data_IF_594091761952
#
_entry.id   IF_594091761952
#
_cell.length_a   1.000
_cell.length_b   1.000
_cell.length_c   1.000
_cell.angle_alpha   90.00
_cell.angle_beta   90.00
_cell.angle_gamma   90.00
#
_symmetry.space_group_name_H-M   'P 1'
#
loop_
_entity.id
_entity.type
_entity.pdbx_description
1 polymer ?
#
# COMPACT_ATOMS: atom_id res chain seq x y z
N UNK A 1 -24.53 -54.60 -21.67
CA UNK A 1 -25.44 -53.33 -22.20
C UNK A 1 -25.63 -52.32 -21.24
N UNK A 2 -24.71 -51.17 -21.79
CA UNK A 2 -25.08 -50.15 -22.43
C UNK A 2 -26.14 -49.58 -21.56
N UNK A 3 -26.97 -48.50 -21.48
CA UNK A 3 -25.64 -47.31 -22.25
C UNK A 3 -26.20 -45.84 -20.61
N UNK A 4 -25.94 -44.74 -20.91
CA UNK A 4 -25.46 -43.80 -21.78
C UNK A 4 -25.82 -42.31 -20.80
N UNK A 5 -24.45 -41.31 -20.23
CA UNK A 5 -25.31 -41.01 -18.83
C UNK A 5 -24.15 -39.33 -19.59
N UNK A 6 -24.40 -38.08 -20.52
CA UNK A 6 -24.18 -36.95 -20.69
C UNK A 6 -23.39 -37.01 -21.94
N UNK A 7 -23.11 -36.88 -23.13
CA UNK A 7 -22.35 -36.61 -23.99
C UNK A 7 -22.24 -35.12 -24.23
N UNK A 8 -21.43 -34.59 -23.81
CA UNK A 8 -20.65 -33.03 -24.23
C UNK A 8 -19.54 -33.23 -24.67
N UNK A 9 -19.19 -33.20 -25.79
CA UNK A 9 -18.17 -32.87 -27.01
C UNK A 9 -17.80 -31.49 -26.65
N UNK A 10 -16.75 -31.50 -25.94
CA UNK A 10 -15.85 -30.36 -26.68
C UNK A 10 -14.25 -30.37 -26.00
N UNK A 11 -13.22 -31.07 -26.67
CA UNK A 11 -11.73 -30.78 -25.84
C UNK A 11 -11.10 -29.40 -26.86
N UNK A 12 -10.53 -28.38 -26.31
CA UNK A 12 -9.92 -27.05 -26.80
C UNK A 12 -8.94 -28.00 -27.43
N UNK A 13 -8.35 -28.13 -28.68
CA UNK A 13 -7.18 -28.10 -29.57
C UNK A 13 -6.16 -27.69 -28.81
N UNK A 14 -4.79 -28.34 -28.49
CA UNK A 14 -4.00 -27.36 -28.18
C UNK A 14 -2.95 -26.36 -29.42
N UNK A 15 -2.97 -25.30 -28.80
CA UNK A 15 -1.63 -24.61 -30.37
C UNK A 15 -0.32 -24.84 -29.81
N UNK A 16 0.27 -25.26 -30.97
CA UNK A 16 1.81 -25.37 -30.96
C UNK A 16 2.44 -23.84 -30.64
N UNK A 17 3.37 -24.29 -30.38
CA UNK A 17 4.28 -22.58 -30.25
C UNK A 17 4.85 -22.41 -31.42
N UNK A 18 5.25 -21.12 -31.79
CA UNK A 18 5.74 -20.56 -32.96
C UNK A 18 7.03 -19.98 -32.62
N UNK A 19 8.38 -20.74 -34.27
CA UNK A 19 9.66 -20.48 -33.41
C UNK A 19 10.34 -18.94 -33.36
N UNK A 20 11.61 -18.53 -32.88
CA UNK A 20 11.84 -17.38 -32.28
C UNK A 20 12.92 -16.89 -33.06
N UNK A 21 11.94 -15.36 -33.29
CA UNK A 21 12.51 -14.30 -34.12
C UNK A 21 13.77 -14.28 -33.89
N UNK A 22 15.14 -14.39 -34.88
CA UNK A 22 16.22 -13.40 -34.29
C UNK A 22 16.69 -12.45 -33.91
N UNK A 23 17.69 -12.58 -33.13
CA UNK A 23 17.58 -11.02 -31.95
C UNK A 23 18.79 -10.01 -33.44
N UNK A 24 18.36 -8.94 -33.47
CA UNK A 24 19.13 -7.78 -34.20
C UNK A 24 20.30 -7.07 -32.89
N UNK A 25 20.97 -7.15 -33.64
CA UNK A 25 22.31 -6.67 -32.76
C UNK A 25 22.46 -4.81 -32.02
N UNK A 26 23.45 -4.47 -31.19
CA UNK A 26 23.21 -3.40 -30.79
C UNK A 26 23.55 -1.91 -31.44
N UNK A 27 22.56 -1.03 -31.36
CA UNK A 27 23.05 0.17 -32.32
C UNK A 27 24.10 0.62 -31.99
N UNK A 28 25.28 1.33 -32.85
CA UNK A 28 26.37 2.37 -32.38
C UNK A 28 25.76 3.51 -32.61
N UNK A 29 26.60 4.02 -31.57
CA UNK A 29 26.32 5.86 -31.31
C UNK A 29 26.73 6.67 -32.50
N UNK A 30 25.60 7.42 -33.11
CA UNK A 30 25.82 8.79 -34.52
C UNK A 30 25.78 9.79 -33.47
N UNK A 31 26.88 10.58 -33.77
CA UNK A 31 27.07 11.96 -33.51
C UNK A 31 26.16 13.02 -34.03
N UNK A 32 25.71 14.08 -33.01
CA UNK A 32 24.81 15.30 -33.72
C UNK A 32 25.66 16.26 -35.01
N UNK A 33 24.50 16.02 -35.90
CA UNK A 33 24.56 16.80 -36.93
C UNK A 33 23.73 18.00 -36.93
N UNK A 34 24.25 18.80 -36.95
CA UNK A 34 23.46 20.47 -37.10
C UNK A 34 22.42 20.59 -38.38
N UNK A 35 21.13 20.90 -38.29
CA UNK A 35 19.90 21.04 -39.11
C UNK A 35 20.51 22.77 -39.69
N UNK A 36 20.48 22.81 -41.19
CA UNK A 36 20.34 23.69 -41.91
C UNK A 36 19.18 25.07 -41.46
N UNK A 37 19.46 26.27 -41.57
CA UNK A 37 18.34 27.08 -41.59
C UNK A 37 17.67 27.10 -42.74
N UNK A 38 16.14 27.13 -42.52
CA UNK A 38 15.16 27.89 -43.16
C UNK A 38 14.58 29.08 -43.11
N UNK A 39 14.90 29.69 -44.59
CA UNK A 39 14.41 30.82 -45.13
C UNK A 39 13.00 31.15 -44.91
N UNK A 40 12.47 32.29 -44.89
CA UNK A 40 11.12 32.62 -44.89
C UNK A 40 10.43 32.91 -46.01
N UNK A 41 9.18 32.36 -46.17
CA UNK A 41 8.29 32.30 -47.85
C UNK A 41 7.28 33.65 -47.23
N UNK A 42 6.80 34.47 -47.87
CA UNK A 42 6.22 35.53 -47.72
C UNK A 42 4.59 34.78 -47.17
N UNK A 43 3.71 35.41 -46.29
CA UNK A 43 2.44 34.83 -46.31
C UNK A 43 1.47 35.52 -47.21
N UNK A 44 0.13 34.62 -47.65
CA UNK A 44 -1.20 34.95 -47.87
C UNK A 44 -2.29 35.99 -47.53
N UNK A 45 -3.18 36.96 -48.20
CA UNK A 45 -3.54 37.83 -47.44
C UNK A 45 -4.64 37.62 -46.47
N UNK A 46 -5.38 38.59 -45.75
CA UNK A 46 -6.07 38.06 -44.23
C UNK A 46 -7.45 37.83 -45.04
N UNK A 47 -7.94 36.69 -45.11
CA UNK A 47 -9.58 36.85 -45.32
C UNK A 47 -10.47 37.05 -43.86
N UNK A 48 -10.77 38.03 -43.21
CA UNK A 48 -11.98 38.48 -42.33
C UNK A 48 -13.03 37.72 -42.05
N UNK A 49 -12.59 36.38 -41.35
CA UNK A 49 -13.80 35.32 -40.97
C UNK A 49 -14.81 36.35 -39.51
N UNK A 50 -16.09 36.72 -39.88
CA UNK A 50 -17.29 37.27 -38.95
C UNK A 50 -16.45 35.79 -38.12
N UNK A 51 -16.41 36.43 -36.85
CA UNK A 51 -16.32 35.63 -35.37
C UNK A 51 -17.85 35.14 -34.97
N UNK A 52 -18.74 34.55 -35.33
CA UNK A 52 -20.00 33.61 -34.50
C UNK A 52 -19.33 33.09 -33.48
N UNK A 53 -19.11 33.75 -32.13
CA UNK A 53 -18.92 33.15 -31.02
C UNK A 53 -19.96 32.43 -30.56
N UNK A 54 -19.73 31.10 -30.96
CA UNK A 54 -19.69 30.00 -30.42
C UNK A 54 -19.44 30.12 -28.84
N UNK A 55 -19.50 30.16 -28.04
CA UNK A 55 -19.35 29.77 -26.28
C UNK A 55 -18.47 28.75 -26.37
N UNK A 56 -17.32 28.91 -26.90
CA UNK A 56 -16.68 27.75 -26.07
C UNK A 56 -16.84 27.15 -24.76
N UNK A 57 -17.28 26.22 -24.64
CA UNK A 57 -17.52 25.92 -23.53
C UNK A 57 -16.11 25.62 -22.57
N UNK A 58 -16.08 26.20 -21.46
CA UNK A 58 -14.55 26.74 -21.18
C UNK A 58 -13.38 25.10 -20.46
N UNK A 59 -14.00 24.17 -20.96
CA UNK A 59 -12.38 23.09 -21.00
C UNK A 59 -11.36 23.40 -21.43
N UNK A 60 -10.58 23.75 -20.65
CA UNK A 60 -9.21 24.12 -20.72
C UNK A 60 -7.92 23.00 -20.01
N UNK A 61 -6.59 23.58 -20.68
CA UNK A 61 -5.49 23.05 -19.90
C UNK A 61 -5.36 23.03 -18.16
N UNK A 62 -6.69 24.39 -17.59
CA UNK A 62 -6.45 24.06 -16.34
C UNK A 62 -7.57 23.55 -15.60
N UNK A 63 -8.42 23.16 -16.38
CA UNK A 63 -9.65 21.62 -16.41
C UNK A 63 -9.47 20.56 -15.92
N UNK A 64 -7.47 20.67 -15.62
CA UNK A 64 -6.71 18.99 -15.30
C UNK A 64 -6.56 19.15 -14.05
N UNK A 65 -7.20 18.11 -13.41
CA UNK A 65 -6.71 18.11 -12.19
C UNK A 65 -5.45 17.03 -11.95
N UNK A 66 -4.45 17.38 -11.32
CA UNK A 66 -3.42 16.14 -10.97
C UNK A 66 -3.22 16.25 -9.60
N UNK A 67 -3.73 14.97 -8.99
CA UNK A 67 -3.31 14.57 -7.61
C UNK A 67 -2.26 13.98 -7.15
N UNK A 68 -1.50 14.40 -6.59
CA UNK A 68 -0.17 13.92 -5.85
C UNK A 68 -0.12 13.44 -4.47
N UNK A 69 0.67 12.58 -4.50
CA UNK A 69 1.24 11.78 -3.24
C UNK A 69 -0.12 10.52 -3.05
N UNK A 70 -0.46 11.10 -1.83
CA UNK A 70 -1.36 10.16 -1.54
C UNK A 70 -3.12 10.78 -1.83
N UNK A 71 -2.89 11.77 -2.20
CA UNK A 71 -4.31 12.79 -2.39
C UNK A 71 -5.21 11.77 -3.58
N UNK A 72 -5.03 10.68 -4.09
CA UNK A 72 -6.04 9.90 -4.69
C UNK A 72 -6.65 9.11 -4.03
N UNK A 73 -5.83 8.52 -3.07
CA UNK A 73 -6.10 7.19 -2.35
C UNK A 73 -7.34 8.36 -1.25
N UNK A 74 -7.41 9.52 -0.96
CA UNK A 74 -8.02 9.68 -0.24
C UNK A 74 -9.69 10.27 -0.92
N UNK A 75 -9.28 10.44 -2.34
CA UNK A 75 -10.25 10.87 -3.14
C UNK A 75 -11.06 9.79 -3.53
N UNK A 76 -10.40 8.66 -3.60
CA UNK A 76 -11.13 7.65 -4.23
C UNK A 76 -10.39 5.94 -3.22
N UNK A 77 -10.59 6.25 -2.16
CA UNK A 77 -10.84 5.10 -1.52
C UNK A 77 -11.00 3.55 -1.61
N UNK A 78 -12.17 3.83 -2.55
CA UNK A 78 -13.06 2.49 -3.21
C UNK A 78 -11.88 1.30 -3.96
N UNK A 79 -11.51 2.48 -4.75
CA UNK A 79 -10.41 2.23 -5.40
C UNK A 79 -9.46 1.14 -4.96
N UNK A 80 -9.01 1.78 -3.14
CA UNK A 80 -7.31 0.64 -3.11
C UNK A 80 -8.13 -0.23 -2.00
N UNK A 81 -9.63 0.04 -1.23
CA UNK A 81 -9.64 -1.05 0.28
C UNK A 81 -11.13 -1.15 -0.32
N UNK A 82 -11.73 -1.57 -1.56
CA UNK A 82 -12.87 -2.00 -1.75
C UNK A 82 -14.27 -0.89 -1.30
N UNK A 83 -14.22 0.17 -0.67
CA UNK A 83 -15.09 0.61 -0.03
C UNK A 83 -14.86 2.09 1.20
N UNK A 84 -15.56 2.11 2.24
CA UNK A 84 -15.54 2.93 3.16
C UNK A 84 -16.64 2.44 4.04
N UNK A 85 -16.97 1.61 4.04
CA UNK A 85 -18.11 0.81 5.31
C UNK A 85 -17.24 0.43 6.15
N UNK A 86 -17.61 -0.37 6.94
CA UNK A 86 -17.03 -1.43 8.17
C UNK A 86 -16.31 -2.32 7.47
N UNK A 87 -16.56 -3.01 6.44
CA UNK A 87 -15.78 -3.81 5.71
C UNK A 87 -14.79 -2.93 5.61
N UNK A 88 -14.17 -2.33 4.29
CA UNK A 88 -13.24 -1.38 4.06
C UNK A 88 -12.30 -0.73 5.61
N UNK A 89 -12.85 -0.28 6.30
CA UNK A 89 -12.50 0.36 8.04
C UNK A 89 -11.31 -1.08 8.23
N UNK A 90 -11.91 -2.22 7.76
CA UNK A 90 -11.01 -3.62 8.95
C UNK A 90 -9.97 -4.11 7.99
N UNK A 91 -10.21 -3.52 6.30
CA UNK A 91 -9.36 -3.88 5.49
C UNK A 91 -8.08 -3.14 6.02
N UNK A 92 -7.96 -2.30 6.63
CA UNK A 92 -6.47 -1.74 6.78
C UNK A 92 -5.78 -2.01 7.95
N UNK A 93 -6.74 -3.01 8.57
CA UNK A 93 -6.12 -3.73 10.06
C UNK A 93 -5.69 -5.16 9.22
N UNK A 94 -5.90 -5.50 7.99
CA UNK A 94 -5.76 -6.69 7.15
C UNK A 94 -4.18 -5.79 6.80
N UNK A 95 -4.16 -5.04 6.18
CA UNK A 95 -2.94 -4.30 5.45
C UNK A 95 -1.68 -4.40 6.01
N UNK A 96 -2.21 -3.86 7.38
CA UNK A 96 -0.87 -4.30 8.41
C UNK A 96 -0.53 -5.38 8.94
N UNK A 97 -1.44 -6.34 9.43
CA UNK A 97 -1.00 -6.96 9.86
C UNK A 97 -0.43 -8.48 8.58
N UNK A 98 -1.01 -8.13 7.58
CA UNK A 98 -0.39 -9.03 6.29
C UNK A 98 1.32 -8.53 6.22
N UNK A 99 1.48 -7.32 6.65
CA UNK A 99 3.11 -7.04 6.44
C UNK A 99 3.84 -7.68 7.62
N UNK A 100 3.12 -7.40 9.10
CA UNK A 100 3.80 -8.52 10.06
C UNK A 100 4.27 -10.05 9.80
N UNK A 101 3.12 -10.53 9.54
CA UNK A 101 2.74 -11.68 8.49
C UNK A 101 4.01 -12.01 7.40
N UNK A 102 4.12 -11.20 6.51
CA UNK A 102 5.30 -11.06 5.68
C UNK A 102 6.63 -11.89 6.42
N UNK A 103 7.08 -10.99 7.40
CA UNK A 103 8.27 -11.11 7.97
C UNK A 103 7.87 -12.38 8.90
N UNK A 104 6.78 -12.79 8.94
CA UNK A 104 6.89 -14.10 9.97
C UNK A 104 7.17 -15.48 9.01
N UNK A 105 6.78 -15.56 7.80
CA UNK A 105 6.35 -15.62 6.32
C UNK A 105 8.27 -16.05 5.86
N UNK A 106 8.77 -14.91 5.89
CA UNK A 106 10.17 -14.67 6.19
C UNK A 106 11.54 -15.38 7.08
N UNK A 107 10.66 -15.40 8.24
CA UNK A 107 11.04 -16.43 9.52
C UNK A 107 12.04 -15.34 9.90
N UNK A 108 11.73 -13.89 10.11
CA UNK A 108 12.41 -13.04 10.31
C UNK A 108 11.53 -12.39 11.49
N UNK A 109 9.95 -13.05 11.86
CA UNK A 109 9.19 -12.86 12.86
C UNK A 109 8.60 -13.87 13.65
N UNK A 110 8.53 -14.09 15.00
CA UNK A 110 7.92 -15.04 15.52
C UNK A 110 6.25 -14.63 16.33
N UNK A 111 6.86 -13.46 16.92
CA UNK A 111 5.69 -12.83 17.65
C UNK A 111 5.01 -11.31 17.02
N UNK A 112 3.62 -11.01 16.77
CA UNK A 112 3.43 -10.20 16.81
C UNK A 112 2.02 -10.02 17.77
N UNK A 113 2.40 -8.41 18.21
CA UNK A 113 1.10 -8.23 18.88
C UNK A 113 -0.12 -6.97 18.48
N UNK A 114 -1.06 -7.40 18.44
CA UNK A 114 -2.41 -6.84 18.04
C UNK A 114 -2.87 -5.83 19.10
N UNK A 115 -2.82 -4.82 19.55
CA UNK A 115 -3.95 -4.20 20.62
C UNK A 115 -4.95 -3.23 19.82
N UNK A 116 -6.10 -3.35 20.73
CA UNK A 116 -7.38 -1.72 20.26
C UNK A 116 -7.30 -1.26 21.71
N UNK A 117 -7.25 -0.13 21.64
CA UNK A 117 -6.89 0.72 22.94
C UNK A 117 -8.33 1.37 22.97
N UNK A 118 -8.72 1.98 24.53
CA UNK A 118 -9.47 2.97 24.65
C UNK A 118 -9.86 4.15 23.86
N UNK A 119 -8.71 4.31 23.14
CA UNK A 119 -9.20 5.47 22.72
C UNK A 119 -9.80 5.22 20.87
N UNK A 120 -9.58 4.37 20.21
CA UNK A 120 -9.65 3.83 19.35
C UNK A 120 -8.76 3.74 18.32
N UNK A 121 -7.32 3.35 18.85
CA UNK A 121 -6.39 2.91 17.67
C UNK A 121 -6.12 1.87 17.98
N UNK A 122 -5.78 1.63 16.95
CA UNK A 122 -5.11 0.42 16.35
C UNK A 122 -3.77 0.08 16.33
N UNK A 123 -3.26 -0.91 17.52
CA UNK A 123 -1.95 -0.79 17.22
C UNK A 123 -1.33 -2.33 16.19
N UNK A 124 -0.28 -2.80 15.96
CA UNK A 124 0.38 -4.03 15.27
C UNK A 124 1.50 -3.87 15.65
N UNK A 125 2.22 -4.48 16.01
CA UNK A 125 3.94 -5.10 15.83
C UNK A 125 4.25 -6.13 16.03
N UNK A 126 5.38 -6.11 15.21
CA UNK A 126 6.34 -7.41 14.56
C UNK A 126 7.27 -7.55 15.86
N UNK A 127 8.68 -8.52 16.09
CA UNK A 127 9.32 -8.58 15.79
C UNK A 127 10.21 -9.29 14.77
N UNK A 128 10.16 -8.53 13.66
CA UNK A 128 10.89 -8.83 12.64
C UNK A 128 11.85 -7.75 12.00
N UNK A 129 12.58 -7.78 11.11
CA UNK A 129 13.33 -6.99 10.44
C UNK A 129 13.60 -5.58 10.92
N UNK A 130 12.36 -4.91 10.67
CA UNK A 130 12.02 -3.36 10.82
C UNK A 130 12.01 -2.78 9.64
N UNK A 131 11.23 -2.16 9.15
CA UNK A 131 11.56 -1.13 8.05
C UNK A 131 12.93 -0.31 8.14
N UNK A 132 12.92 -0.55 6.63
CA UNK A 132 14.61 0.35 6.40
C UNK A 132 14.27 1.65 6.64
N UNK A 133 15.06 2.19 7.37
CA UNK A 133 15.56 3.76 8.21
C UNK A 133 16.37 4.72 7.70
N UNK A 134 17.14 3.97 6.63
CA UNK A 134 17.86 4.74 6.02
C UNK A 134 17.76 5.63 5.02
N UNK A 135 18.93 6.64 4.12
CA UNK A 135 18.01 7.72 3.28
C UNK A 135 17.70 7.02 2.13
N UNK A 136 16.65 6.88 1.78
CA UNK A 136 16.30 6.32 0.15
C UNK A 136 16.91 6.93 -1.23
N UNK A 137 17.74 5.93 -2.01
CA UNK A 137 18.32 6.61 -3.02
C UNK A 137 17.75 7.12 -3.93
N UNK A 138 16.61 6.88 -4.49
CA UNK A 138 15.85 7.59 -5.28
C UNK A 138 14.96 8.77 -5.27
N UNK A 139 14.80 8.85 -3.20
CA UNK A 139 14.08 10.32 -3.05
C UNK A 139 15.11 10.91 -1.68
N UNK A 140 16.20 11.43 -2.29
CA UNK A 140 16.71 12.52 -1.57
C UNK A 140 16.35 13.37 -0.34
N UNK A 141 16.71 13.15 0.25
CA UNK A 141 16.09 13.66 1.94
C UNK A 141 14.99 12.82 2.41
N UNK A 142 14.28 11.74 1.89
CA UNK A 142 13.70 10.93 2.69
C UNK A 142 14.53 9.47 3.28
N UNK A 143 13.89 9.29 4.34
CA UNK A 143 14.18 7.82 4.69
C UNK A 143 13.46 6.54 4.05
N UNK A 144 13.99 5.76 3.97
CA UNK A 144 12.97 4.63 3.33
C UNK A 144 11.45 4.30 3.76
N UNK A 145 11.66 4.39 5.33
CA UNK A 145 10.48 4.66 6.05
C UNK A 145 9.39 5.49 4.99
N UNK A 146 9.82 6.60 5.61
CA UNK A 146 8.74 7.63 5.07
C UNK A 146 8.31 7.57 3.27
N UNK A 147 9.09 7.46 2.29
CA UNK A 147 9.08 6.80 1.12
C UNK A 147 7.96 5.36 1.35
N UNK A 148 7.74 4.42 1.98
CA UNK A 148 6.90 3.23 2.40
C UNK A 148 5.74 4.29 2.42
N UNK A 149 5.59 4.74 3.24
CA UNK A 149 4.83 5.38 3.84
C UNK A 149 3.95 6.55 3.46
N UNK A 150 4.77 6.99 2.11
CA UNK A 150 4.01 8.46 0.97
C UNK A 150 3.44 8.05 -0.27
N UNK A 151 4.69 7.29 -0.57
CA UNK A 151 4.53 6.99 -2.11
C UNK A 151 4.13 5.73 -2.60
N UNK A 152 3.04 5.73 -3.49
CA UNK A 152 2.23 4.34 -3.45
C UNK A 152 3.14 3.73 -4.79
N UNK A 153 3.31 2.33 -4.85
CA UNK A 153 4.00 1.53 -5.79
C UNK A 153 5.42 1.72 -5.10
N UNK A 154 5.53 1.58 -3.26
CA UNK A 154 6.95 1.46 -3.39
C UNK A 154 6.88 0.41 -2.36
N UNK A 155 7.77 0.05 -2.38
CA UNK A 155 8.00 -1.64 -1.40
C UNK A 155 9.38 -2.83 -2.11
N UNK A 156 9.37 -3.82 -0.67
CA UNK A 156 10.56 -4.71 -1.33
C UNK A 156 10.45 -5.73 -1.38
N UNK A 157 8.80 -5.72 -2.21
CA UNK A 157 8.22 -6.77 -2.37
C UNK A 157 8.06 -7.19 -4.26
N UNK A 158 8.73 -6.41 -4.32
CA UNK A 158 8.66 -6.67 -6.21
C UNK A 158 9.60 -7.52 -6.96
N UNK A 159 10.61 -7.61 -6.63
CA UNK A 159 11.83 -8.61 -6.87
C UNK A 159 11.94 -9.95 -6.47
N UNK A 160 11.03 -10.34 -5.08
CA UNK A 160 11.29 -11.84 -4.54
C UNK A 160 13.00 -12.16 -3.97
N UNK A 161 13.77 -11.12 -3.86
CA UNK A 161 14.73 -10.81 -3.28
C UNK A 161 14.66 -10.83 -1.99
N UNK A 162 13.96 -9.35 -1.47
CA UNK A 162 13.58 -9.70 -0.01
C UNK A 162 12.57 -10.27 1.18
N UNK A 163 11.51 -11.11 -0.51
CA UNK A 163 10.39 -12.03 0.27
C UNK A 163 10.50 -13.28 -0.47
N UNK A 164 10.98 -14.11 -0.64
CA UNK A 164 10.36 -15.46 -1.39
C UNK A 164 9.38 -15.64 -1.32
N UNK A 165 8.24 -15.58 -0.72
CA UNK A 165 6.99 -15.56 -0.85
C UNK A 165 6.38 -14.54 -0.03
N UNK A 166 5.39 -13.39 -0.26
CA UNK A 166 4.65 -12.63 0.58
C UNK A 166 3.27 -12.43 -0.10
N UNK A 167 2.22 -12.12 0.73
CA UNK A 167 0.79 -11.96 0.45
C UNK A 167 0.90 -10.56 0.09
N UNK A 168 1.42 -9.27 0.27
CA UNK A 168 1.45 -7.88 -0.23
C UNK A 168 2.63 -7.51 -1.58
N UNK A 169 2.03 -7.61 -2.92
CA UNK A 169 2.76 -7.19 -4.15
C UNK A 169 2.37 -6.16 -5.19
N UNK A 170 1.68 -5.33 -4.61
CA UNK A 170 1.57 -4.27 -5.06
C UNK A 170 1.96 -2.66 -4.29
N UNK A 171 2.74 -2.80 -3.12
CA UNK A 171 3.49 -1.61 -2.91
C UNK A 171 2.90 -0.55 -2.49
N UNK A 172 1.17 -0.64 -1.63
CA UNK A 172 0.44 0.25 -1.53
C UNK A 172 -0.16 0.23 -0.31
N UNK A 173 -0.19 -1.23 0.36
CA UNK A 173 -0.95 -1.44 1.52
C UNK A 173 -0.86 -0.29 2.57
N UNK A 174 0.47 -0.05 2.78
CA UNK A 174 0.56 0.66 4.07
C UNK A 174 0.44 1.83 4.01
N UNK A 175 0.79 2.62 2.88
CA UNK A 175 0.60 3.66 2.29
C UNK A 175 -0.65 4.62 1.98
N UNK A 176 -1.72 3.21 1.73
CA UNK A 176 -3.11 3.64 1.90
C UNK A 176 -3.78 3.69 3.06
N UNK A 177 -3.53 2.76 4.46
CA UNK A 177 -3.27 3.23 5.74
C UNK A 177 -3.28 4.42 6.22
N UNK A 178 -2.03 4.68 5.88
CA UNK A 178 -1.53 6.03 6.28
C UNK A 178 -2.75 6.90 5.40
N UNK A 179 -2.60 7.40 4.42
CA UNK A 179 -3.93 8.25 3.66
C UNK A 179 -5.18 8.27 4.49
N UNK A 180 -5.68 7.16 4.89
CA UNK A 180 -6.82 7.08 5.15
C UNK A 180 -6.93 7.05 6.66
N UNK A 181 -6.16 7.07 7.54
CA UNK A 181 -5.81 7.40 8.74
C UNK A 181 -5.56 9.15 9.53
N UNK A 182 -6.73 9.41 10.56
CA UNK A 182 -6.81 10.73 10.80
C UNK A 182 -5.07 10.79 11.49
N UNK A 183 -4.28 9.69 12.10
CA UNK A 183 -3.13 10.10 12.85
C UNK A 183 -2.76 8.47 12.66
N UNK A 184 -1.12 8.66 12.44
CA UNK A 184 -0.67 7.13 12.08
C UNK A 184 0.66 7.47 12.65
N UNK A 185 0.84 6.88 13.67
CA UNK A 185 2.51 6.62 14.73
C UNK A 185 3.30 4.89 13.69
N UNK A 186 4.65 5.69 13.17
CA UNK A 186 5.44 4.45 13.30
C UNK A 186 6.44 4.72 14.39
N UNK A 187 6.96 3.50 14.77
CA UNK A 187 8.06 3.04 15.97
C UNK A 187 8.79 1.88 15.08
N UNK A 188 10.07 1.83 14.63
CA UNK A 188 10.88 0.92 14.51
C UNK A 188 11.72 0.49 15.20
N UNK A 189 12.25 -0.75 15.70
CA UNK A 189 13.52 -0.97 16.24
C UNK A 189 14.29 -1.51 15.54
N UNK A 190 15.34 -0.74 14.54
CA UNK A 190 16.43 -1.21 13.83
C UNK A 190 17.88 -0.57 13.87
N UNK A 191 19.02 -1.67 13.90
CA UNK A 191 20.35 -1.11 13.89
C UNK A 191 20.90 -0.54 14.96
N UNK A 192 20.28 -0.90 16.46
CA UNK A 192 20.50 -0.98 17.52
C UNK A 192 19.71 0.58 18.04
N UNK A 193 18.93 1.03 17.50
CA UNK A 193 18.15 2.07 18.22
C UNK A 193 16.64 1.85 17.62
N UNK A 194 15.85 2.34 18.55
CA UNK A 194 14.41 2.77 18.33
C UNK A 194 14.24 4.12 17.26
N UNK A 195 13.61 4.14 16.51
CA UNK A 195 12.96 5.41 15.56
C UNK A 195 11.51 5.85 15.48
N UNK A 196 11.15 6.40 15.28
CA UNK A 196 9.87 6.96 15.18
C UNK A 196 9.34 8.14 14.13
N UNK A 197 8.56 7.99 13.51
CA UNK A 197 8.16 8.95 12.85
C UNK A 197 6.40 9.57 12.44
N UNK A 198 5.54 10.09 12.64
CA UNK A 198 4.34 10.27 13.13
C UNK A 198 3.68 11.08 11.40
N UNK A 199 2.44 10.69 11.37
CA UNK A 199 1.90 11.31 10.31
C UNK A 199 0.14 11.68 10.48
N UNK A 200 -0.15 12.52 10.02
CA UNK A 200 -1.69 12.94 9.76
C UNK A 200 -2.14 12.86 8.25
N UNK A 201 -3.07 11.66 7.65
CA UNK A 201 -3.90 12.03 7.24
C UNK A 201 -3.29 11.77 5.45
N UNK A 202 -1.78 10.66 5.75
CA UNK A 202 -1.07 10.68 4.91
C UNK A 202 0.31 11.46 5.02
N UNK A 203 0.01 13.09 5.41
CA UNK A 203 1.27 14.05 5.22
C UNK A 203 2.11 13.25 6.72
N UNK A 204 3.42 13.57 6.35
CA UNK A 204 4.43 13.87 7.59
C UNK A 204 4.33 15.18 8.41
N UNK A 205 4.33 14.02 9.44
CA UNK A 205 4.20 15.41 10.38
C UNK A 205 5.75 16.14 11.56
N UNK A 206 6.49 15.36 10.95
CA UNK A 206 8.15 15.54 11.14
C UNK A 206 9.19 14.43 10.54
N UNK A 207 10.55 15.26 10.51
CA UNK A 207 11.27 13.93 10.39
C UNK A 207 11.50 13.08 11.31
N UNK A 208 12.21 11.75 10.65
CA UNK A 208 12.46 10.58 11.16
C UNK A 208 13.52 10.69 12.22
N UNK A 209 12.94 10.46 14.01
CA UNK A 209 13.79 10.45 14.91
C UNK A 209 14.09 9.65 15.28
N UNK A 210 15.23 9.60 15.35
CA UNK A 210 16.43 8.31 15.73
C UNK A 210 16.26 8.72 17.94
N UNK A 211 15.41 8.00 18.44
CA UNK A 211 14.99 8.02 20.23
C UNK A 211 16.09 7.63 20.69
N UNK A 212 16.27 6.72 21.03
CA UNK A 212 17.03 5.59 22.08
C UNK A 212 18.05 4.36 21.70
N UNK A 213 18.68 4.07 22.33
CA UNK A 213 19.44 2.61 21.99
C UNK A 213 18.31 1.90 22.24
N UNK A 214 18.44 0.31 21.50
CA UNK A 214 17.27 -0.45 21.88
C UNK A 214 17.98 -1.60 21.36
N UNK A 215 17.74 -2.69 22.13
CA UNK A 215 18.03 -4.48 21.72
C UNK A 215 16.73 -4.93 21.13
N UNK A 216 15.73 -4.00 20.79
CA UNK A 216 14.65 -4.99 20.24
C UNK A 216 14.43 -4.92 18.57
N UNK A 217 13.78 -5.53 18.02
CA UNK A 217 13.44 -5.54 16.60
C UNK A 217 12.27 -5.63 16.36
N UNK A 218 12.02 -4.78 15.23
CA UNK A 218 10.56 -4.98 14.44
C UNK A 218 9.91 -3.59 14.50
N UNK A 219 9.06 -4.05 13.76
CA UNK A 219 7.97 -2.75 13.73
C UNK A 219 6.83 -2.07 14.36
N UNK A 220 6.40 -1.66 14.78
CA UNK A 220 4.96 -1.29 15.26
C UNK A 220 4.68 0.52 14.30
N UNK A 221 3.15 -0.18 14.18
CA UNK A 221 1.99 0.89 13.28
C UNK A 221 0.56 0.52 14.17
N UNK A 222 0.75 2.18 14.84
CA UNK A 222 -0.37 2.42 15.48
C UNK A 222 -1.34 3.52 14.85
N UNK A 223 -2.22 3.31 14.56
CA UNK A 223 -3.36 4.29 14.27
C UNK A 223 -4.37 4.19 14.13
N UNK A 224 -4.90 5.56 13.87
CA UNK A 224 -6.51 5.67 13.80
C UNK A 224 -7.31 6.32 13.00
N UNK A 225 -8.40 4.98 12.16
CA UNK A 225 -9.17 5.59 10.83
C UNK A 225 -9.79 7.16 11.15
N UNK A 226 -9.35 7.79 9.87
CA UNK A 226 -10.13 8.70 9.49
C UNK A 226 -11.77 8.84 9.27
N UNK A 227 -12.48 9.93 10.21
CA UNK A 227 -14.09 9.99 10.47
C UNK A 227 -14.16 10.92 8.95
N UNK A 228 -13.43 11.52 8.33
CA UNK A 228 -14.11 12.19 7.23
C UNK A 228 -13.71 10.90 6.03
N UNK A 229 -13.21 10.10 6.29
CA UNK A 229 -13.37 8.92 4.89
C UNK A 229 -14.51 8.13 5.70
N UNK A 230 -14.66 7.04 6.81
CA UNK A 230 -15.00 6.32 7.38
C UNK A 230 -16.79 6.83 7.70
N UNK A 231 -16.66 8.13 8.10
CA UNK A 231 -17.75 8.68 8.77
C UNK A 231 -17.72 8.88 10.51
N UNK A 232 -18.37 9.97 10.96
CA UNK A 232 -18.20 9.92 12.18
C UNK A 232 -18.79 8.98 13.20
N UNK A 233 -18.20 8.52 14.23
CA UNK A 233 -18.36 7.47 15.09
C UNK A 233 -18.06 5.95 14.63
N UNK A 234 -17.42 5.78 12.99
CA UNK A 234 -16.68 4.61 12.33
C UNK A 234 -16.00 3.70 13.36
N UNK A 235 -16.20 2.71 13.98
CA UNK A 235 -15.18 2.05 14.75
C UNK A 235 -15.14 0.62 14.29
N UNK A 236 -13.77 0.01 15.07
CA UNK A 236 -13.16 -0.78 14.74
C UNK A 236 -14.15 -2.25 15.92
N UNK A 237 -14.79 -3.12 15.18
CA UNK A 237 -15.38 -4.37 15.85
C UNK A 237 -14.28 -4.84 16.21
N UNK A 238 -13.91 -5.66 17.36
CA UNK A 238 -13.40 -6.33 18.20
C UNK A 238 -13.32 -7.85 17.77
N UNK A 239 -14.41 -8.21 17.74
CA UNK A 239 -15.20 -9.43 16.89
C UNK A 239 -14.22 -9.83 15.64
N UNK A 240 -14.52 -8.82 15.03
CA UNK A 240 -13.71 -8.94 13.06
C UNK A 240 -12.32 -8.82 13.46
N UNK A 241 -11.96 -8.08 14.18
CA UNK A 241 -10.26 -7.56 14.24
C UNK A 241 -9.30 -8.98 14.85
N UNK A 242 -10.76 -9.70 15.79
CA UNK A 242 -9.72 -10.99 16.43
C UNK A 242 -10.15 -11.86 15.70
N UNK A 243 -11.17 -12.07 14.99
CA UNK A 243 -11.38 -13.26 13.99
C UNK A 243 -10.11 -13.43 12.52
N UNK A 244 -9.98 -11.82 12.19
CA UNK A 244 -9.16 -12.06 11.31
C UNK A 244 -7.27 -12.43 11.74
N UNK A 245 -6.78 -11.39 13.19
CA UNK A 245 -5.65 -12.77 13.72
C UNK A 245 -5.92 -13.66 14.06
N UNK A 246 -6.98 -14.10 14.43
CA UNK A 246 -7.11 -15.95 14.86
C UNK A 246 -6.78 -16.43 13.27
N UNK A 247 -7.38 -16.02 12.31
CA UNK A 247 -7.60 -16.77 10.91
C UNK A 247 -6.42 -17.08 10.65
N UNK A 248 -5.24 -15.61 11.34
CA UNK A 248 -3.45 -15.15 10.58
C UNK A 248 -3.01 -16.36 11.60
N UNK A 249 -3.25 -16.51 12.29
CA UNK A 249 -2.37 -17.24 13.27
C UNK A 249 -2.36 -18.90 13.21
N UNK A 250 -3.72 -19.18 12.88
CA UNK A 250 -3.95 -20.67 12.88
C UNK A 250 -3.63 -21.31 11.06
N UNK A 251 -3.20 -20.12 10.05
CA UNK A 251 -2.59 -20.69 8.86
C UNK A 251 -1.08 -20.49 8.39
N UNK A 252 -0.24 -20.53 9.90
CA UNK A 252 1.03 -20.35 9.90
C UNK A 252 1.55 -20.82 11.59
N UNK A 253 2.41 -21.75 11.28
CA UNK A 253 2.73 -22.49 11.84
C UNK A 253 4.10 -21.91 12.46
N UNK A 254 4.23 -21.35 13.40
CA UNK A 254 5.40 -20.70 13.86
C UNK A 254 5.27 -19.34 14.66
N UNK A 255 3.91 -18.95 14.37
CA UNK A 255 4.18 -17.59 14.64
C UNK A 255 3.35 -17.39 15.71
N UNK A 256 3.16 -16.85 17.02
CA UNK A 256 2.22 -16.25 18.15
C UNK A 256 1.42 -14.93 17.38
N UNK A 257 0.23 -14.76 17.75
CA UNK A 257 -0.04 -13.41 17.74
C UNK A 257 -0.86 -12.89 19.07
N UNK A 258 -0.46 -12.47 19.81
CA UNK A 258 -0.84 -11.87 21.14
C UNK A 258 -1.68 -10.61 20.79
N UNK A 259 -3.33 -11.19 21.00
CA UNK A 259 -4.25 -10.10 21.10
C UNK A 259 -4.60 -9.42 22.69
N UNK A 260 -5.06 -8.06 22.65
CA UNK A 260 -5.04 -7.02 23.87
C UNK A 260 -6.22 -6.37 23.17
N UNK A 261 -7.52 -6.31 24.03
CA UNK A 261 -8.66 -5.08 23.58
C UNK A 261 -9.03 -4.28 25.11
N UNK A 262 -9.03 -3.32 24.84
CA UNK A 262 -9.93 -2.52 25.71
C UNK A 262 -11.33 -2.98 26.04
N UNK A 263 -11.26 -3.35 27.65
CA UNK A 263 -12.44 -3.79 28.14
C UNK A 263 -13.85 -2.83 27.40
N UNK A 264 -13.90 -1.79 27.47
CA UNK A 264 -14.49 -0.48 27.54
C UNK A 264 -15.62 -0.64 25.63
N UNK A 265 -14.57 -1.18 24.71
CA UNK A 265 -14.47 -1.60 23.53
C UNK A 265 -15.01 -2.64 23.23
N UNK A 266 -15.49 -3.80 24.03
CA UNK A 266 -15.51 -5.14 23.92
C UNK A 266 -17.43 -5.02 24.30
N UNK A 267 -18.04 -5.28 23.57
CA UNK A 267 -19.50 -5.15 23.02
C UNK A 267 -20.43 -6.52 22.85
N UNK A 268 -19.47 -7.39 22.81
CA UNK A 268 -19.77 -8.90 22.70
C UNK A 268 -18.85 -10.12 23.14
N UNK A 269 -18.75 -11.00 23.17
CA UNK A 269 -18.05 -11.99 23.17
C UNK A 269 -16.44 -12.39 23.27
N UNK A 270 -15.89 -11.32 22.20
CA UNK A 270 -14.17 -11.20 22.35
C UNK A 270 -13.70 -10.96 23.51
N UNK A 271 -12.81 -11.91 23.60
CA UNK A 271 -11.76 -11.75 24.93
C UNK A 271 -11.00 -10.66 24.40
N UNK A 272 -10.63 -9.75 26.32
CA UNK A 272 -10.13 -8.99 26.50
C UNK A 272 -8.42 -9.19 25.61
N UNK A 273 -8.07 -10.30 26.20
CA UNK A 273 -6.98 -10.95 26.10
C UNK A 273 -6.77 -12.60 25.70
N UNK A 274 -5.68 -12.69 24.60
CA UNK A 274 -5.66 -13.96 24.01
C UNK A 274 -4.29 -13.91 23.43
N UNK A 275 -3.81 -15.56 23.34
CA UNK A 275 -2.30 -15.77 22.71
C UNK A 275 -2.75 -16.78 22.08
N UNK A 276 -2.97 -16.10 20.44
CA UNK A 276 -3.36 -17.17 19.34
C UNK A 276 -2.04 -17.36 18.07
N UNK A 277 -1.93 -18.99 18.23
CA UNK A 277 -1.27 -20.08 17.78
C UNK A 277 -2.23 -20.97 17.08
N UNK A 278 -1.33 -21.93 16.11
CA UNK A 278 -1.60 -23.36 15.31
C UNK A 278 -1.92 -24.42 16.75
#
# INVERSE_FOLDING_TARGET
>A
MAADLFAFDDEPEARKPEPPQKASQPAAAMQPQTAPAVVPTPAPPAVQATATTAAATGYSASSIEVLEGLEPVRKRPGMYIGGTDERALHHLFAEVLDNAMDEAVARHAKLITVDLDAEGYLSVRDDGRGIPVDPHPKHPGKSALEVVMTVLHSGGKFSGKAYETSGGLHGVGVSVVNALSEHLDVTVWRDGFEWKQSFSRGHVLGPILQVQPSKKKGTLIRFKPDDEIFGMGAAFKPARLFRMARSKAYLFRGVEIKWTCAPDRITDATPAQALLHF
#
